data_IF_132600309652
#
_entry.id   IF_132600309652
#
_cell.length_a   1.000
_cell.length_b   1.000
_cell.length_c   1.000
_cell.angle_alpha   90.00
_cell.angle_beta   90.00
_cell.angle_gamma   90.00
#
_symmetry.space_group_name_H-M   'P 1'
#
loop_
_entity.id
_entity.type
_entity.pdbx_description
1 polymer ?
#
# COMPACT_ATOMS: atom_id res chain seq x y z
N UNK A 1 -24.06 -3.46 -45.41
CA UNK A 1 -24.95 -1.70 -44.59
C UNK A 1 -25.87 -3.05 -43.56
N UNK A 2 -25.48 -3.43 -42.71
CA UNK A 2 -26.17 -3.40 -41.24
C UNK A 2 -25.91 -2.52 -40.36
N UNK A 3 -27.51 -2.21 -39.47
CA UNK A 3 -27.67 -1.56 -38.20
C UNK A 3 -29.04 -1.21 -37.73
N UNK A 4 -28.96 -2.20 -36.99
CA UNK A 4 -30.26 -1.69 -36.08
C UNK A 4 -30.70 -2.90 -35.61
N UNK A 5 -30.32 -2.39 -33.85
CA UNK A 5 -30.60 -3.17 -32.56
C UNK A 5 -30.57 -2.12 -31.43
N UNK A 6 -31.37 -1.93 -31.26
CA UNK A 6 -31.28 -0.79 -29.71
C UNK A 6 -32.19 -1.81 -29.08
N UNK A 7 -32.09 -1.45 -27.66
CA UNK A 7 -32.77 -2.00 -26.68
C UNK A 7 -32.32 -3.64 -25.82
N UNK A 8 -31.77 -3.88 -25.12
CA UNK A 8 -31.97 -3.21 -23.66
C UNK A 8 -31.21 -3.86 -22.59
N UNK A 9 -30.13 -2.86 -21.87
CA UNK A 9 -28.79 -3.30 -20.66
C UNK A 9 -29.87 -3.69 -19.40
N UNK A 10 -30.38 -4.66 -18.70
CA UNK A 10 -31.00 -4.56 -17.70
C UNK A 10 -29.88 -4.59 -16.57
N UNK A 11 -30.17 -4.06 -15.87
CA UNK A 11 -29.26 -3.55 -14.64
C UNK A 11 -29.87 -4.20 -13.69
N UNK A 12 -28.99 -5.82 -13.38
CA UNK A 12 -29.15 -6.44 -11.94
C UNK A 12 -28.86 -5.28 -10.46
N UNK A 13 -29.72 -5.48 -9.52
CA UNK A 13 -30.10 -4.78 -8.24
C UNK A 13 -28.91 -5.59 -7.56
N UNK A 14 -27.83 -5.15 -6.99
CA UNK A 14 -27.10 -6.18 -5.60
C UNK A 14 -26.93 -4.83 -4.77
N UNK A 15 -28.35 -5.45 -3.68
CA UNK A 15 -28.43 -5.20 -2.11
C UNK A 15 -29.25 -6.79 -2.01
N UNK A 16 -28.91 -7.28 -0.64
CA UNK A 16 -28.62 -6.92 0.71
C UNK A 16 -27.94 -8.32 1.05
N UNK A 17 -26.31 -9.14 1.69
CA UNK A 17 -27.00 -9.71 2.70
C UNK A 17 -26.57 -9.01 4.32
N UNK A 18 -26.84 -8.98 4.84
CA UNK A 18 -26.52 -8.35 6.11
C UNK A 18 -25.65 -9.28 6.82
N UNK A 19 -24.56 -9.17 7.13
CA UNK A 19 -24.00 -10.10 7.66
C UNK A 19 -24.27 -9.67 9.39
N UNK A 20 -25.04 -10.04 9.96
CA UNK A 20 -24.66 -10.26 11.77
C UNK A 20 -23.64 -10.04 12.34
N UNK A 21 -23.18 -8.59 12.58
CA UNK A 21 -22.24 -8.36 13.02
C UNK A 21 -21.85 -8.65 14.44
N UNK A 22 -21.38 -9.95 15.24
CA UNK A 22 -20.91 -10.12 16.24
C UNK A 22 -20.39 -8.78 16.55
N UNK A 23 -21.01 -8.46 18.14
CA UNK A 23 -20.51 -7.36 19.23
C UNK A 23 -20.22 -8.25 19.78
N UNK A 24 -18.81 -8.17 19.90
CA UNK A 24 -17.49 -8.59 20.48
C UNK A 24 -17.45 -7.17 21.67
N UNK A 25 -17.93 -7.30 22.70
CA UNK A 25 -18.59 -6.12 23.71
C UNK A 25 -16.38 -5.88 24.08
N UNK A 26 -16.18 -5.57 23.90
CA UNK A 26 -14.95 -4.67 23.64
C UNK A 26 -15.19 -3.60 24.48
N UNK A 27 -15.43 -2.75 25.61
CA UNK A 27 -14.64 -1.60 26.22
C UNK A 27 -13.61 -0.88 25.70
N UNK A 28 -13.17 -0.78 24.90
CA UNK A 28 -11.93 -0.13 24.65
C UNK A 28 -12.78 0.96 23.92
N UNK A 29 -11.88 2.22 24.33
CA UNK A 29 -12.53 3.13 23.30
C UNK A 29 -12.01 2.69 21.51
N UNK A 30 -12.83 2.02 20.76
CA UNK A 30 -12.83 2.27 19.22
C UNK A 30 -11.78 3.93 18.91
N UNK A 31 -11.11 3.83 18.43
CA UNK A 31 -10.05 4.71 17.71
C UNK A 31 -11.15 5.09 16.91
N UNK A 32 -11.10 6.13 16.96
CA UNK A 32 -11.83 6.94 15.30
C UNK A 32 -11.52 6.35 14.21
N UNK A 33 -12.60 5.54 13.85
CA UNK A 33 -12.54 5.05 12.50
C UNK A 33 -11.90 5.56 11.18
N UNK A 34 -12.57 7.48 11.70
CA UNK A 34 -12.24 7.85 9.88
C UNK A 34 -10.81 8.33 10.44
N UNK A 35 -10.46 8.57 11.53
CA UNK A 35 -8.54 9.03 12.07
C UNK A 35 -7.95 7.52 11.70
N UNK A 36 -8.08 6.13 11.96
CA UNK A 36 -7.35 4.91 11.45
C UNK A 36 -7.61 5.16 10.02
N UNK A 37 -8.48 5.05 9.19
CA UNK A 37 -8.81 4.93 8.03
C UNK A 37 -7.89 6.29 6.90
N UNK A 38 -7.54 7.46 7.78
CA UNK A 38 -6.88 8.70 7.23
C UNK A 38 -5.18 7.79 7.22
N UNK A 39 -5.35 7.41 8.39
CA UNK A 39 -3.92 6.88 8.75
C UNK A 39 -3.00 6.39 7.98
N UNK A 40 -3.80 4.77 7.54
CA UNK A 40 -3.86 3.60 6.67
C UNK A 40 -3.29 4.20 5.21
N UNK A 41 -4.44 5.38 4.64
CA UNK A 41 -4.12 5.86 3.62
C UNK A 41 -2.61 6.09 3.25
N UNK A 42 -2.34 7.12 4.42
CA UNK A 42 -1.04 7.57 3.66
C UNK A 42 -0.06 6.92 4.14
N UNK A 43 0.24 5.94 4.81
CA UNK A 43 0.89 4.84 5.13
C UNK A 43 1.09 4.22 4.22
N UNK A 44 0.19 3.82 3.30
CA UNK A 44 0.21 2.97 1.69
C UNK A 44 0.74 3.63 0.97
N UNK A 45 0.25 4.88 0.62
CA UNK A 45 1.12 6.16 -0.31
C UNK A 45 2.58 6.12 0.44
N UNK A 46 3.03 5.70 1.73
CA UNK A 46 4.40 5.99 1.59
C UNK A 46 5.47 5.01 1.06
N UNK A 47 4.17 3.80 1.30
CA UNK A 47 4.83 2.48 1.06
C UNK A 47 4.95 2.51 -0.65
N UNK A 48 4.19 3.09 -1.46
CA UNK A 48 4.49 3.42 -2.89
C UNK A 48 5.10 4.31 -3.37
N UNK A 49 4.99 4.94 -2.64
CA UNK A 49 6.43 6.07 -3.23
C UNK A 49 8.14 5.40 -2.81
N UNK A 50 7.73 4.55 -1.86
CA UNK A 50 9.46 3.50 -1.83
C UNK A 50 10.02 2.66 -2.84
N UNK A 51 8.23 1.83 -3.31
CA UNK A 51 8.31 0.76 -4.20
C UNK A 51 8.98 1.48 -5.36
N UNK A 52 7.92 2.77 -6.08
CA UNK A 52 8.05 3.27 -6.84
C UNK A 52 10.03 3.84 -7.40
N UNK A 53 10.79 4.57 -5.87
CA UNK A 53 11.63 4.78 -5.33
C UNK A 53 12.58 4.10 -5.97
N UNK A 54 12.37 2.70 -5.29
CA UNK A 54 13.11 1.23 -5.99
C UNK A 54 13.22 0.68 -7.14
N UNK A 55 12.01 0.62 -7.85
CA UNK A 55 11.73 0.76 -8.84
C UNK A 55 12.41 1.07 -10.07
N UNK A 56 12.73 2.83 -9.85
CA UNK A 56 13.93 3.45 -10.10
C UNK A 56 14.95 3.17 -10.53
N UNK A 57 15.61 2.93 -8.90
CA UNK A 57 16.89 2.60 -8.65
C UNK A 57 17.12 1.06 -9.46
N UNK A 58 16.60 0.03 -9.56
CA UNK A 58 16.49 -1.27 -10.38
C UNK A 58 16.83 -0.80 -11.82
N UNK A 59 16.19 -0.15 -12.43
CA UNK A 59 16.42 0.11 -13.44
C UNK A 59 17.26 1.56 -13.88
N UNK A 60 18.09 2.17 -13.10
CA UNK A 60 18.91 2.80 -13.10
C UNK A 60 20.57 2.40 -12.96
N UNK A 61 20.68 0.96 -12.05
CA UNK A 61 21.61 0.14 -12.05
C UNK A 61 21.83 -0.39 -13.04
N UNK A 62 21.12 -0.88 -13.77
CA UNK A 62 21.43 -1.17 -15.75
C UNK A 62 22.24 -0.71 -16.30
N UNK A 63 22.08 1.09 -15.94
CA UNK A 63 23.00 2.12 -16.97
C UNK A 63 24.39 2.29 -16.19
N UNK A 64 24.87 1.58 -14.87
CA UNK A 64 25.85 2.33 -14.28
C UNK A 64 27.27 1.09 -15.26
N UNK A 65 26.93 0.28 -15.87
CA UNK A 65 27.99 -0.84 -16.35
C UNK A 65 29.26 -1.43 -15.14
N UNK A 66 30.31 -1.37 -15.94
CA UNK A 66 31.24 -1.63 -14.41
C UNK A 66 31.78 -0.38 -13.20
N UNK A 67 30.60 0.09 -13.16
CA UNK A 67 30.62 1.16 -11.99
C UNK A 67 30.87 0.55 -10.55
N UNK A 68 31.16 0.12 -10.03
CA UNK A 68 31.00 -1.26 -8.95
C UNK A 68 31.08 -0.41 -7.99
N UNK A 69 31.18 1.25 -7.26
CA UNK A 69 30.89 2.21 -6.56
C UNK A 69 29.33 2.62 -6.50
N UNK A 70 29.33 2.88 -7.58
CA UNK A 70 27.71 3.26 -8.24
C UNK A 70 26.74 2.31 -7.32
N UNK A 71 26.59 1.16 -8.41
CA UNK A 71 26.23 -0.03 -7.39
C UNK A 71 25.83 -0.20 -6.43
N UNK A 72 27.31 -0.24 -6.08
CA UNK A 72 26.97 -0.23 -3.95
C UNK A 72 26.57 0.54 -3.43
N UNK A 73 26.45 1.92 -4.12
CA UNK A 73 26.09 3.00 -3.12
C UNK A 73 24.32 2.85 -3.35
N UNK A 74 23.88 2.00 -4.91
CA UNK A 74 22.53 1.67 -5.11
C UNK A 74 21.88 0.51 -4.05
N UNK A 75 22.67 -0.42 -4.19
CA UNK A 75 22.14 -1.35 -2.64
C UNK A 75 22.03 -1.15 -1.65
N UNK A 76 22.85 -0.09 -0.83
CA UNK A 76 23.32 0.35 0.12
C UNK A 76 21.47 1.69 0.35
N UNK A 77 21.54 1.75 -0.75
CA UNK A 77 19.86 2.72 -0.78
C UNK A 77 18.56 1.74 -0.58
N UNK A 78 19.02 0.85 -1.47
CA UNK A 78 17.77 -0.38 -1.55
C UNK A 78 17.74 -0.58 -0.19
N UNK A 79 18.77 -0.92 0.53
CA UNK A 79 18.23 -2.06 1.83
C UNK A 79 17.70 -0.63 3.00
N UNK A 80 17.82 0.22 2.59
CA UNK A 80 17.60 1.46 3.56
C UNK A 80 16.06 1.79 3.22
N UNK A 81 15.36 1.51 2.01
CA UNK A 81 14.38 1.65 1.29
C UNK A 81 13.44 0.50 2.16
N UNK A 82 13.72 -0.84 2.33
CA UNK A 82 13.93 -1.93 2.26
C UNK A 82 13.34 -1.94 3.93
N UNK A 83 14.28 -1.36 5.06
CA UNK A 83 14.29 -0.84 6.52
C UNK A 83 12.95 0.03 6.93
N UNK A 84 13.40 1.07 6.02
CA UNK A 84 11.91 1.98 5.72
C UNK A 84 10.35 1.19 5.63
N UNK A 85 10.12 0.58 4.63
CA UNK A 85 9.40 -0.20 3.93
C UNK A 85 8.65 -1.00 5.28
N UNK A 86 9.57 -1.71 6.06
CA UNK A 86 9.20 -2.51 7.50
C UNK A 86 8.80 -1.47 8.26
N UNK A 87 9.76 -0.69 9.04
CA UNK A 87 9.24 0.26 9.69
C UNK A 87 7.74 1.01 9.35
N UNK A 88 6.87 1.12 8.56
CA UNK A 88 5.57 1.74 8.45
C UNK A 88 4.73 0.60 7.62
N UNK A 89 5.40 -0.77 7.30
CA UNK A 89 4.59 -2.25 7.81
C UNK A 89 4.02 -2.50 9.04
N UNK A 90 5.30 -2.41 9.81
CA UNK A 90 4.97 -2.51 11.80
C UNK A 90 4.00 -1.68 11.91
N UNK A 91 3.97 -0.46 11.68
CA UNK A 91 3.20 0.39 12.43
C UNK A 91 1.75 -0.13 11.62
N UNK A 92 1.43 -0.46 10.60
CA UNK A 92 0.42 -0.90 10.04
C UNK A 92 -0.06 -1.79 11.13
N UNK A 93 0.44 -2.82 11.26
CA UNK A 93 -0.06 -3.87 12.02
C UNK A 93 -0.03 -4.09 13.36
N UNK A 94 1.23 -3.15 14.35
CA UNK A 94 1.55 -2.81 15.79
C UNK A 94 0.73 -1.25 16.00
N UNK A 95 0.30 -0.32 15.09
CA UNK A 95 -0.05 0.95 15.31
C UNK A 95 1.22 1.93 16.16
N UNK A 96 2.38 1.20 16.21
CA UNK A 96 3.16 1.87 16.78
C UNK A 96 4.74 1.81 16.10
N UNK A 97 5.73 2.73 15.83
CA UNK A 97 6.50 3.18 14.98
C UNK A 97 7.74 2.45 16.63
N UNK A 98 8.48 1.62 16.30
CA UNK A 98 9.72 0.74 16.89
C UNK A 98 10.68 1.61 16.29
N UNK A 99 11.40 2.40 17.17
CA UNK A 99 12.66 2.72 16.38
C UNK A 99 13.32 1.63 16.22
N UNK A 100 13.74 1.72 14.98
CA UNK A 100 15.25 0.56 15.44
C UNK A 100 16.23 0.52 16.03
N UNK A 101 16.51 -0.91 16.50
CA UNK A 101 17.61 -0.70 17.54
C UNK A 101 18.80 -0.67 17.24
#
# INVERSE_FOLDING_TARGET
MRNKFKDEEEIDEYFEEEEETQVLDCDEPIPNLQDMSSRLKKVAKIIDILEFVDSCLIVGERFLKDDEEAKKLIEEIRDKILDTETIFTDYLISGKINKPV
#
